data_IF_943985268682
#
_entry.id   IF_943985268682
#
_cell.length_a   1.000
_cell.length_b   1.000
_cell.length_c   1.000
_cell.angle_alpha   90.00
_cell.angle_beta   90.00
_cell.angle_gamma   90.00
#
_symmetry.space_group_name_H-M   'P 1'
#
loop_
_entity.id
_entity.type
_entity.pdbx_description
1 polymer ?
#
# COMPACT_ATOMS: atom_id res chain seq x y z
N UNK A 1 -1.81 1.30 4.54
CA UNK A 1 -2.20 0.61 2.99
C UNK A 1 -1.41 -0.14 2.18
N UNK A 2 -2.40 -0.73 1.69
CA UNK A 2 -1.42 -2.15 0.60
C UNK A 2 -2.47 -2.03 -0.37
N UNK A 3 -2.23 -3.06 -1.59
CA UNK A 3 -3.07 -3.38 -2.74
C UNK A 3 -3.90 -4.36 -2.10
N UNK A 4 -5.32 -4.35 -2.76
CA UNK A 4 -6.37 -4.97 -2.11
C UNK A 4 -5.75 -6.41 -2.36
N UNK A 5 -6.30 -7.30 -1.62
CA UNK A 5 -6.35 -8.91 -2.09
C UNK A 5 -7.20 -9.13 -3.06
N UNK A 6 -8.26 -8.70 -2.97
CA UNK A 6 -9.50 -8.90 -3.62
C UNK A 6 -9.47 -8.48 -5.22
N UNK A 7 -8.80 -7.62 -5.28
CA UNK A 7 -8.78 -7.12 -6.62
C UNK A 7 -7.65 -8.06 -7.16
N UNK A 8 -6.39 -8.34 -6.15
CA UNK A 8 -5.42 -9.56 -7.40
C UNK A 8 -6.31 -10.07 -7.70
N UNK A 9 -7.52 -10.89 -6.98
CA UNK A 9 -8.11 -12.19 -7.42
C UNK A 9 -8.80 -11.50 -8.48
N UNK A 10 -9.01 -10.81 -9.01
CA UNK A 10 -9.73 -10.46 -10.45
C UNK A 10 -8.90 -9.75 -11.61
N UNK A 11 -7.49 -9.39 -11.38
CA UNK A 11 -6.99 -8.85 -12.45
C UNK A 11 -6.61 -9.84 -13.69
N UNK A 12 -6.69 -10.98 -13.01
CA UNK A 12 -6.24 -12.92 -14.16
C UNK A 12 -7.26 -12.72 -15.12
N UNK A 13 -8.65 -12.21 -15.22
CA UNK A 13 -9.54 -12.45 -15.94
C UNK A 13 -9.65 -11.18 -17.10
N UNK A 14 -8.72 -10.42 -16.64
CA UNK A 14 -8.64 -8.82 -18.28
C UNK A 14 -7.27 -9.54 -18.70
N UNK A 15 -6.28 -10.62 -18.05
CA UNK A 15 -5.00 -10.91 -18.78
C UNK A 15 -4.22 -10.05 -18.20
N UNK A 16 -4.23 -9.19 -17.07
CA UNK A 16 -3.10 -8.60 -16.03
C UNK A 16 -1.80 -9.63 -15.96
N UNK A 17 -2.57 -10.78 -15.06
CA UNK A 17 -1.50 -11.76 -14.78
C UNK A 17 -2.04 -13.58 -15.49
N UNK A 18 -1.05 -14.29 -15.79
CA UNK A 18 -1.04 -15.61 -16.33
C UNK A 18 -2.00 -16.41 -15.60
N UNK A 19 -2.50 -15.91 -14.36
CA UNK A 19 -3.03 -17.04 -13.16
C UNK A 19 -3.13 -16.04 -11.82
N UNK A 20 -3.48 -16.93 -11.05
CA UNK A 20 -4.38 -16.42 -9.66
C UNK A 20 -2.79 -16.29 -8.91
N UNK A 21 -2.60 -15.69 -8.02
CA UNK A 21 -1.51 -15.35 -7.06
C UNK A 21 -1.67 -17.14 -5.95
N UNK A 22 -1.39 -17.49 -5.56
CA UNK A 22 -0.98 -19.26 -4.29
C UNK A 22 -0.91 -18.52 -3.57
N UNK A 23 -1.05 -17.19 -2.81
CA UNK A 23 -0.96 -17.02 -1.07
C UNK A 23 -1.76 -15.18 -1.19
N UNK A 24 -2.26 -14.94 -0.45
CA UNK A 24 -2.51 -13.09 0.10
C UNK A 24 -2.13 -12.90 0.86
N UNK A 25 -1.16 -11.68 0.41
CA UNK A 25 -0.64 -10.83 1.57
C UNK A 25 -1.32 -10.34 2.08
N UNK A 26 -2.04 -9.71 2.26
CA UNK A 26 -3.00 -8.42 2.70
C UNK A 26 -3.31 -9.79 3.98
N UNK A 27 -3.86 -10.93 3.79
CA UNK A 27 -4.39 -11.97 4.89
C UNK A 27 -3.11 -12.33 5.97
N UNK A 28 -2.31 -12.38 4.96
CA UNK A 28 -0.38 -12.45 5.95
C UNK A 28 -0.17 -11.50 6.74
N UNK A 29 -0.05 -10.49 6.24
CA UNK A 29 -0.10 -8.95 7.21
C UNK A 29 -1.29 -8.91 8.58
N UNK A 30 -2.27 -9.26 7.71
CA UNK A 30 -3.17 -8.93 9.08
C UNK A 30 -2.94 -9.85 10.24
N UNK A 31 -2.89 -11.02 9.76
CA UNK A 31 -2.10 -11.70 10.86
C UNK A 31 -1.17 -12.23 11.77
N UNK A 32 -0.13 -10.77 11.24
CA UNK A 32 0.79 -10.49 12.26
C UNK A 32 0.71 -9.30 12.99
N UNK A 33 -0.48 -8.58 12.84
CA UNK A 33 -1.19 -7.67 13.61
C UNK A 33 -1.21 -6.59 13.22
N UNK A 34 -1.24 -6.18 11.90
CA UNK A 34 -1.32 -5.25 10.72
C UNK A 34 -2.94 -4.90 10.71
N UNK A 35 -3.06 -3.55 10.82
CA UNK A 35 -4.26 -3.14 10.34
C UNK A 35 -4.05 -2.57 8.68
N UNK A 36 -5.32 -3.22 7.63
CA UNK A 36 -5.13 -2.82 6.97
C UNK A 36 -6.38 -1.80 6.57
N UNK A 37 -6.22 -0.47 6.14
CA UNK A 37 -6.93 0.85 5.95
C UNK A 37 -7.88 0.86 5.33
N UNK A 38 -7.27 0.39 3.78
CA UNK A 38 -8.06 0.16 2.73
C UNK A 38 -9.32 -1.22 2.21
N UNK A 39 -9.91 -0.74 1.29
CA UNK A 39 -10.76 -2.07 0.80
C UNK A 39 -10.60 -1.33 -0.73
N UNK A 40 -10.17 -0.26 -1.28
CA UNK A 40 -9.49 -0.15 -2.80
C UNK A 40 -9.27 0.45 -3.09
N UNK A 41 -8.64 0.71 -4.20
CA UNK A 41 -7.45 1.84 -4.32
C UNK A 41 -8.06 2.79 -5.55
N UNK A 42 -7.64 4.16 -4.83
CA UNK A 42 -7.30 5.40 -4.98
C UNK A 42 -6.38 6.26 -5.17
N UNK A 43 -5.14 5.90 -4.72
CA UNK A 43 -3.81 6.59 -4.90
C UNK A 43 -3.40 7.18 -2.96
N UNK A 44 -4.47 6.61 -2.56
CA UNK A 44 -4.38 7.29 -1.01
C UNK A 44 -2.87 6.80 -0.48
N UNK A 45 -2.16 7.66 0.48
CA UNK A 45 -1.36 7.31 1.52
C UNK A 45 -1.59 7.18 2.40
N UNK A 46 -0.71 6.56 3.95
CA UNK A 46 -0.75 6.52 4.94
C UNK A 46 0.35 6.69 5.71
N UNK A 47 0.21 7.29 6.36
CA UNK A 47 2.11 7.30 7.85
C UNK A 47 1.30 7.25 9.34
N UNK A 48 2.01 6.40 9.65
CA UNK A 48 2.21 6.11 10.96
C UNK A 48 3.82 5.75 11.48
N UNK A 49 3.29 6.29 12.72
CA UNK A 49 4.49 7.02 13.44
C UNK A 49 5.62 7.20 11.99
N UNK A 50 6.85 6.26 11.95
CA UNK A 50 7.79 6.55 10.60
C UNK A 50 7.25 5.20 9.71
N UNK A 51 6.56 4.71 9.55
CA UNK A 51 5.85 3.60 8.37
C UNK A 51 4.89 4.41 7.55
N UNK A 52 5.07 4.55 6.36
CA UNK A 52 4.86 5.41 5.11
C UNK A 52 4.70 4.10 4.24
N UNK A 53 3.00 4.30 3.97
CA UNK A 53 2.69 3.37 2.60
C UNK A 53 1.36 3.81 2.32
N UNK A 54 1.80 3.60 0.79
CA UNK A 54 0.60 3.86 -0.76
C UNK A 54 -0.28 2.55 -0.91
N UNK A 55 -1.78 2.93 -1.09
CA UNK A 55 -2.02 1.85 -1.53
C UNK A 55 -2.09 1.15 -2.85
N UNK A 56 -1.68 1.59 -4.01
CA UNK A 56 -1.29 1.33 -4.97
C UNK A 56 -0.22 1.81 -6.45
N UNK A 57 -0.29 1.57 -7.57
CA UNK A 57 0.43 2.58 -8.31
C UNK A 57 0.09 3.77 -8.58
N UNK A 58 -0.56 3.85 -8.30
CA UNK A 58 -1.79 5.47 -8.33
C UNK A 58 -1.08 5.87 -7.35
N UNK A 59 -0.81 5.79 -5.78
CA UNK A 59 -0.38 6.11 -4.61
C UNK A 59 1.41 6.83 -4.81
N UNK A 60 1.85 6.59 -6.28
CA UNK A 60 3.03 6.93 -6.30
C UNK A 60 4.03 8.33 -6.09
N UNK A 61 3.04 9.36 -6.21
CA UNK A 61 3.40 10.66 -6.45
C UNK A 61 2.99 11.58 -4.64
N UNK A 62 1.73 10.97 -4.49
CA UNK A 62 1.45 11.06 -2.83
C UNK A 62 3.00 10.33 -1.94
N UNK A 63 3.16 9.57 -1.95
CA UNK A 63 3.52 8.93 -1.38
C UNK A 63 5.09 9.48 -1.14
N UNK A 64 5.94 9.80 -2.66
CA UNK A 64 7.49 11.09 -3.00
C UNK A 64 6.66 12.00 -1.85
N UNK A 65 5.86 12.49 -2.01
CA UNK A 65 5.46 13.69 -1.33
C UNK A 65 5.80 13.74 -0.24
N UNK A 66 4.69 12.38 0.77
CA UNK A 66 4.87 12.23 2.05
C UNK A 66 5.84 11.94 2.90
N UNK A 67 6.69 11.12 2.05
CA UNK A 67 8.26 10.89 2.20
C UNK A 67 9.20 12.39 2.71
N UNK A 68 9.45 13.14 1.43
CA UNK A 68 9.87 13.86 1.48
C UNK A 68 9.47 14.84 2.54
N UNK A 69 8.12 15.28 2.71
CA UNK A 69 8.06 16.17 3.83
C UNK A 69 8.46 15.50 5.29
N UNK A 70 8.09 14.31 5.45
CA UNK A 70 8.46 13.12 7.03
C UNK A 70 10.25 13.11 7.29
N UNK A 71 10.85 13.36 6.30
CA UNK A 71 12.45 13.07 6.05
C UNK A 71 13.05 14.72 6.18
N UNK A 72 12.82 15.40 5.71
CA UNK A 72 12.69 16.95 5.93
C UNK A 72 12.23 17.39 6.94
N UNK A 73 11.19 16.80 7.62
CA UNK A 73 10.95 17.53 8.82
C UNK A 73 11.35 16.91 10.18
N UNK A 74 12.40 15.34 9.91
CA UNK A 74 13.23 14.61 10.78
C UNK A 74 14.47 15.29 11.07
N UNK A 75 15.10 15.84 9.82
CA UNK A 75 16.39 16.53 9.81
C UNK A 75 16.55 17.89 10.45
N UNK A 76 15.54 18.39 10.53
CA UNK A 76 15.19 19.71 10.90
C UNK A 76 14.77 19.75 12.50
N UNK A 77 14.98 18.61 12.99
CA UNK A 77 14.20 18.15 14.76
C UNK A 77 15.65 17.70 15.36
N UNK A 78 17.02 18.09 14.38
CA UNK A 78 18.24 17.61 15.38
C UNK A 78 19.26 18.77 15.27
#
# INVERSE_FOLDING_TARGET
MAFPDEMDAQTPSIGYMPGHLTWKFGEQLQAIGFELLNTGISGQVFQDRQMLTGDSPLAGNALGQLAAKALLAEVEQK
#
